data_IF_889864855198
#
_entry.id   IF_889864855198
#
_cell.length_a   1.000
_cell.length_b   1.000
_cell.length_c   1.000
_cell.angle_alpha   90.00
_cell.angle_beta   90.00
_cell.angle_gamma   90.00
#
_symmetry.space_group_name_H-M   'P 1'
#
loop_
_entity.id
_entity.type
_entity.pdbx_description
1 polymer ?
#
# COMPACT_ATOMS: atom_id res chain seq x y z
N UNK A 1 0.02 -31.03 25.90
CA UNK A 1 -0.90 -29.98 24.53
C UNK A 1 -0.05 -30.62 23.17
N UNK A 2 -1.24 -30.18 22.16
CA UNK A 2 -0.72 -30.39 20.84
C UNK A 2 -0.28 -28.79 20.71
N UNK A 3 0.41 -28.87 19.73
CA UNK A 3 1.59 -27.49 19.05
C UNK A 3 1.17 -27.06 17.71
N UNK A 4 1.31 -26.34 17.09
CA UNK A 4 1.33 -25.74 15.67
C UNK A 4 2.42 -25.09 15.75
N UNK A 5 2.99 -24.63 14.14
CA UNK A 5 4.00 -23.54 14.16
C UNK A 5 2.95 -22.67 13.01
N UNK A 6 2.48 -21.34 13.67
CA UNK A 6 1.81 -20.41 13.00
C UNK A 6 3.10 -20.10 11.17
N UNK A 7 2.57 -20.06 9.89
CA UNK A 7 2.67 -20.01 8.69
C UNK A 7 3.84 -18.49 8.34
N UNK A 8 2.85 -17.67 9.29
CA UNK A 8 3.62 -16.30 9.13
C UNK A 8 5.06 -16.04 9.98
N UNK A 9 4.41 -15.90 11.46
CA UNK A 9 5.77 -15.55 12.22
C UNK A 9 6.40 -16.95 12.51
N UNK A 10 6.19 -17.76 12.61
CA UNK A 10 6.98 -19.07 13.03
C UNK A 10 7.03 -19.66 13.65
N UNK A 11 6.65 -19.18 14.67
CA UNK A 11 6.59 -19.16 16.07
C UNK A 11 5.49 -20.47 16.31
N UNK A 12 6.37 -21.23 17.80
CA UNK A 12 5.10 -22.28 18.08
C UNK A 12 4.29 -21.64 19.20
N UNK A 13 2.99 -22.42 18.50
CA UNK A 13 1.86 -21.92 19.71
C UNK A 13 0.57 -23.00 19.47
N UNK A 14 0.09 -23.06 21.08
CA UNK A 14 -1.04 -24.09 21.27
C UNK A 14 -2.14 -24.26 21.17
N UNK A 15 -2.31 -25.10 20.06
CA UNK A 15 -3.29 -25.81 19.46
C UNK A 15 -4.84 -25.54 20.25
N UNK A 16 -5.69 -24.90 19.84
CA UNK A 16 -6.86 -24.42 20.15
C UNK A 16 -8.28 -25.03 20.04
N UNK A 17 -9.32 -24.81 20.40
CA UNK A 17 -10.51 -25.70 20.08
C UNK A 17 -11.13 -24.63 19.10
N UNK A 18 -11.56 -25.44 17.98
CA UNK A 18 -11.96 -24.74 16.98
C UNK A 18 -11.28 -23.49 16.28
N UNK A 19 -10.01 -23.74 16.36
CA UNK A 19 -9.07 -22.66 15.81
C UNK A 19 -8.20 -23.12 14.76
N UNK A 20 -8.06 -22.43 13.51
CA UNK A 20 -7.53 -23.29 12.17
C UNK A 20 -5.79 -23.94 12.35
N UNK A 21 -4.84 -23.88 13.36
CA UNK A 21 -4.31 -24.55 13.44
C UNK A 21 -2.84 -24.17 12.59
N UNK A 22 -2.98 -22.46 11.58
CA UNK A 22 -2.21 -22.55 10.74
C UNK A 22 -1.35 -21.01 10.83
N UNK A 23 -2.13 -20.35 11.81
CA UNK A 23 -1.93 -19.11 11.99
C UNK A 23 -2.46 -18.48 13.60
N UNK A 24 -0.96 -17.96 14.32
CA UNK A 24 -1.59 -17.79 15.56
C UNK A 24 -2.89 -16.58 16.07
N UNK A 25 -2.81 -15.99 15.26
CA UNK A 25 -3.71 -15.14 14.98
C UNK A 25 -4.35 -14.52 13.93
N UNK A 26 -5.44 -13.49 13.41
CA UNK A 26 -5.53 -13.06 12.37
C UNK A 26 -4.78 -12.12 12.07
N UNK A 27 -4.18 -11.19 12.65
CA UNK A 27 -3.21 -10.51 12.11
C UNK A 27 -1.76 -12.16 11.48
N UNK A 28 -1.38 -12.05 12.01
CA UNK A 28 -0.29 -13.10 10.86
C UNK A 28 -1.24 -13.63 9.79
N UNK A 29 -1.93 -14.14 9.48
CA UNK A 29 -3.07 -14.71 8.61
C UNK A 29 -3.29 -13.58 7.57
N UNK A 30 -3.42 -12.30 8.06
CA UNK A 30 -3.32 -11.05 6.70
C UNK A 30 -2.03 -10.79 6.19
N UNK A 31 -0.88 -11.20 7.58
CA UNK A 31 0.46 -10.53 6.78
C UNK A 31 0.76 -11.81 5.75
N UNK A 32 1.05 -12.99 6.29
CA UNK A 32 1.08 -13.84 4.99
C UNK A 32 -0.02 -14.06 4.03
N UNK A 33 -1.03 -14.05 4.07
CA UNK A 33 -1.87 -13.54 2.96
C UNK A 33 -1.26 -12.85 2.16
N UNK A 34 -0.85 -11.73 2.75
CA UNK A 34 -0.46 -10.25 2.25
C UNK A 34 1.00 -10.41 1.39
N UNK A 35 2.01 -11.12 2.09
CA UNK A 35 3.25 -11.47 0.83
C UNK A 35 2.97 -12.71 0.04
N UNK A 36 2.15 -13.36 0.35
CA UNK A 36 1.74 -14.62 -0.63
C UNK A 36 1.12 -14.33 -1.85
N UNK A 37 -0.06 -13.68 -1.64
CA UNK A 37 -1.05 -13.38 -2.79
C UNK A 37 -1.00 -11.43 -3.06
N UNK A 38 -0.87 -10.83 -1.84
CA UNK A 38 -1.09 -9.63 -2.69
C UNK A 38 0.10 -9.35 -3.50
N UNK A 39 1.02 -8.96 -2.92
CA UNK A 39 2.36 -8.96 -3.07
C UNK A 39 2.57 -9.33 -4.34
N UNK A 40 2.77 -10.32 -4.65
CA UNK A 40 2.95 -10.46 -6.12
C UNK A 40 1.87 -9.92 -7.23
N UNK A 41 0.61 -9.96 -6.91
CA UNK A 41 -0.31 -8.98 -7.61
C UNK A 41 0.47 -7.57 -7.42
N UNK A 42 0.82 -7.21 -7.17
CA UNK A 42 1.13 -5.46 -7.26
C UNK A 42 2.64 -5.71 -7.73
N UNK A 43 3.61 -6.70 -7.73
CA UNK A 43 4.51 -6.89 -8.68
C UNK A 43 3.92 -6.52 -10.36
N UNK A 44 2.87 -6.86 -10.65
CA UNK A 44 2.47 -7.36 -11.85
C UNK A 44 1.85 -5.98 -12.55
N UNK A 45 1.05 -5.19 -11.32
CA UNK A 45 0.73 -4.33 -12.05
C UNK A 45 -0.96 -4.31 -11.85
N UNK A 46 -1.73 -5.37 -10.86
CA UNK A 46 -3.00 -6.28 -11.66
C UNK A 46 -4.01 -5.52 -10.27
N UNK A 47 -3.11 -4.43 -9.67
CA UNK A 47 -3.64 -4.38 -8.02
C UNK A 47 -4.65 -2.60 -8.72
N UNK A 48 -5.74 -2.32 -8.07
CA UNK A 48 -6.17 -0.94 -8.48
C UNK A 48 -6.60 -0.17 -6.68
N UNK A 49 -7.16 -1.35 -5.85
CA UNK A 49 -7.81 -0.92 -4.68
C UNK A 49 -6.50 0.31 -4.06
N UNK A 50 -6.77 1.56 -3.54
CA UNK A 50 -5.75 2.30 -3.27
C UNK A 50 -5.05 1.86 -1.93
N UNK A 51 -6.13 1.47 -0.92
CA UNK A 51 -5.52 1.30 0.29
C UNK A 51 -4.60 -0.25 -0.03
N UNK A 52 -4.70 -1.30 -0.79
CA UNK A 52 -3.77 -2.04 -1.30
C UNK A 52 -2.74 -1.08 -1.79
N UNK A 53 -2.63 -1.03 -2.35
CA UNK A 53 -1.17 -0.20 -3.28
C UNK A 53 -0.82 0.47 -1.95
N UNK A 54 -1.34 1.64 -1.55
CA UNK A 54 -0.84 2.24 -0.40
C UNK A 54 0.16 1.27 0.54
N UNK A 55 -0.76 0.33 0.94
CA UNK A 55 0.02 -0.96 2.25
C UNK A 55 0.87 -1.55 1.28
N UNK A 56 1.32 -1.94 0.28
CA UNK A 56 2.61 -2.10 -0.59
C UNK A 56 3.53 -1.72 -0.86
N UNK A 57 3.35 -0.11 -1.49
CA UNK A 57 4.44 0.99 -1.54
C UNK A 57 5.13 0.93 -0.27
N UNK A 58 4.48 1.50 1.41
CA UNK A 58 5.16 1.03 2.35
C UNK A 58 5.73 -0.04 2.69
N UNK A 59 5.56 -1.31 2.19
CA UNK A 59 6.59 -2.26 2.69
C UNK A 59 7.38 -2.25 1.62
N UNK A 60 7.20 -1.81 1.08
CA UNK A 60 8.50 -2.05 -0.65
C UNK A 60 9.43 -0.76 -0.49
N UNK A 61 8.80 0.32 -0.44
CA UNK A 61 9.42 1.54 -0.97
C UNK A 61 9.83 2.24 1.02
N UNK A 62 9.20 1.65 2.06
CA UNK A 62 9.25 2.43 3.41
C UNK A 62 7.89 4.01 3.42
N UNK A 63 8.13 3.54 4.70
CA UNK A 63 6.39 5.14 5.05
C UNK A 63 7.62 6.39 4.73
N UNK A 64 7.59 7.04 3.65
CA UNK A 64 8.58 8.06 3.36
C UNK A 64 8.25 8.63 2.43
N UNK A 65 8.11 9.72 2.32
CA UNK A 65 7.97 11.42 0.92
C UNK A 65 9.22 11.20 0.33
N UNK A 66 9.36 10.46 -1.22
CA UNK A 66 9.99 10.15 -2.22
C UNK A 66 11.33 11.48 -2.52
N UNK A 67 10.64 12.13 -2.45
CA UNK A 67 11.30 13.48 -2.64
C UNK A 67 11.52 14.07 -1.53
N UNK A 68 11.31 14.50 -0.45
CA UNK A 68 11.90 15.01 0.70
C UNK A 68 12.08 14.30 2.30
N UNK A 69 11.80 12.86 2.06
CA UNK A 69 12.32 12.00 2.78
C UNK A 69 11.34 12.22 4.27
N UNK A 70 10.24 12.99 4.08
CA UNK A 70 9.20 13.37 5.50
C UNK A 70 8.66 11.84 5.59
N UNK A 71 8.72 11.09 6.66
CA UNK A 71 8.27 10.13 7.11
C UNK A 71 6.68 10.38 7.84
N UNK A 72 6.32 10.94 7.67
CA UNK A 72 4.55 10.81 7.74
C UNK A 72 4.32 11.96 8.98
N UNK A 73 5.49 12.43 9.26
CA UNK A 73 5.07 13.64 10.43
C UNK A 73 5.02 15.25 9.97
N UNK A 74 4.37 15.85 10.56
CA UNK A 74 4.53 17.28 10.55
C UNK A 74 4.11 18.04 11.58
N UNK A 75 4.82 18.85 12.59
CA UNK A 75 4.63 19.40 13.59
C UNK A 75 4.09 18.48 14.71
N UNK A 76 5.18 17.67 14.71
CA UNK A 76 4.95 16.24 15.33
C UNK A 76 3.54 15.68 15.74
N UNK A 77 2.81 15.61 14.69
CA UNK A 77 1.29 14.89 14.48
C UNK A 77 1.44 14.34 13.18
N UNK A 78 0.98 12.66 13.15
CA UNK A 78 0.74 11.99 12.02
C UNK A 78 0.50 12.52 10.83
N UNK A 79 1.36 13.01 9.49
CA UNK A 79 1.02 13.06 8.30
C UNK A 79 0.77 12.18 7.46
N UNK A 80 -0.57 11.68 6.65
CA UNK A 80 -0.67 11.14 5.50
C UNK A 80 -0.06 10.99 4.69
N UNK A 81 0.97 10.03 3.94
CA UNK A 81 2.05 9.89 2.88
C UNK A 81 0.36 9.78 1.39
N UNK A 82 0.68 10.44 0.73
CA UNK A 82 -0.48 10.15 -0.80
C UNK A 82 0.29 9.09 -1.71
N UNK A 83 -0.85 8.39 -2.01
CA UNK A 83 -0.57 7.57 -3.85
C UNK A 83 0.00 8.47 -4.58
N UNK A 84 1.02 8.54 -5.35
CA UNK A 84 1.01 9.41 -6.24
C UNK A 84 1.36 8.36 -8.00
N UNK A 85 0.64 8.78 -8.65
CA UNK A 85 0.97 7.74 -9.91
C UNK A 85 2.17 9.12 -11.01
N UNK A 86 2.83 8.67 -10.88
CA UNK A 86 4.39 9.42 -11.89
C UNK A 86 3.88 10.17 -13.15
N UNK A 87 3.40 9.34 -14.34
CA UNK A 87 2.22 9.10 -15.47
C UNK A 87 1.07 10.32 -15.48
N UNK A 88 0.84 10.11 -14.19
CA UNK A 88 -0.37 11.33 -14.06
C UNK A 88 -2.10 10.38 -14.36
N UNK A 89 -1.36 9.10 -14.51
CA UNK A 89 -2.70 7.82 -15.12
C UNK A 89 -3.07 6.95 -13.88
N UNK A 90 -4.18 7.19 -13.46
CA UNK A 90 -4.39 6.62 -12.18
C UNK A 90 -4.61 4.99 -12.32
N UNK A 91 -4.73 4.82 -13.65
CA UNK A 91 -5.25 3.79 -14.23
C UNK A 91 -3.77 2.57 -14.27
N UNK A 92 -2.52 3.13 -14.33
CA UNK A 92 -1.25 2.56 -14.48
C UNK A 92 -0.71 2.57 -13.06
N UNK A 93 -0.97 1.29 -12.32
CA UNK A 93 -0.78 0.80 -11.19
C UNK A 93 0.22 -0.04 -10.94
N UNK A 94 1.40 -0.09 -12.24
CA UNK A 94 2.92 -0.65 -12.21
C UNK A 94 3.52 -0.17 -10.85
N UNK A 95 4.12 -0.96 -10.46
CA UNK A 95 4.77 -0.27 -9.10
C UNK A 95 6.05 0.63 -9.51
N UNK A 96 6.59 0.52 -10.75
CA UNK A 96 7.70 1.52 -10.98
C UNK A 96 6.71 2.90 -11.32
N UNK A 97 5.87 3.15 -11.46
CA UNK A 97 5.14 3.83 -11.66
C UNK A 97 4.14 5.02 -10.22
N UNK A 98 4.09 4.08 -9.11
CA UNK A 98 3.73 4.49 -8.25
C UNK A 98 5.01 4.65 -7.10
N UNK A 99 4.53 5.90 -6.19
CA UNK A 99 5.20 6.80 -4.82
C UNK A 99 4.37 6.69 -4.27
N UNK A 100 4.83 7.09 -2.58
CA UNK A 100 4.39 8.07 -1.66
C UNK A 100 4.99 8.76 -2.03
N UNK A 101 4.52 10.06 -1.41
CA UNK A 101 4.76 11.76 -1.25
C UNK A 101 4.05 11.98 -0.34
N UNK A 102 4.82 13.18 0.42
CA UNK A 102 3.46 14.25 1.30
C UNK A 102 3.15 15.33 0.25
N UNK A 103 1.80 15.53 1.11
CA UNK A 103 0.86 16.53 0.07
C UNK A 103 1.82 17.89 -0.05
N UNK A 104 2.97 18.53 0.34
CA UNK A 104 3.51 19.66 0.09
C UNK A 104 4.24 19.34 -1.10
N UNK A 105 5.04 17.94 -1.25
CA UNK A 105 5.64 17.43 -2.75
C UNK A 105 4.86 17.20 -3.68
N UNK A 106 3.52 16.47 -3.11
CA UNK A 106 2.19 16.37 -4.40
C UNK A 106 2.12 17.34 -5.06
N UNK A 107 1.50 18.22 -4.22
CA UNK A 107 1.01 19.78 -4.83
C UNK A 107 2.06 20.15 -6.09
N UNK A 108 3.45 20.08 -6.07
CA UNK A 108 4.38 20.16 -6.54
C UNK A 108 4.90 19.46 -8.05
N UNK A 109 4.19 18.34 -7.96
CA UNK A 109 4.02 17.38 -9.30
C UNK A 109 3.62 17.88 -10.73
N UNK A 110 4.06 17.92 -11.54
CA UNK A 110 3.53 18.15 -12.80
C UNK A 110 1.70 17.24 -13.14
N UNK A 111 1.67 16.43 -12.61
CA UNK A 111 0.43 15.47 -12.51
C UNK A 111 -0.22 15.79 -11.58
N UNK A 112 -0.10 16.85 -10.58
CA UNK A 112 -1.29 17.56 -9.78
C UNK A 112 -2.56 17.76 -10.11
N UNK A 113 -3.61 17.97 -9.54
CA UNK A 113 -4.59 18.15 -9.73
C UNK A 113 -4.89 18.99 -11.18
N UNK A 114 -4.57 20.45 -11.23
CA UNK A 114 -5.01 21.41 -12.30
C UNK A 114 -4.00 20.99 -13.00
N UNK A 115 -2.85 20.17 -13.10
CA UNK A 115 -1.69 20.25 -14.09
C UNK A 115 -2.37 18.99 -14.85
N UNK A 116 -3.22 17.77 -14.17
CA UNK A 116 -3.74 17.10 -14.57
C UNK A 116 -4.43 16.81 -15.28
N UNK A 117 -5.95 18.09 -15.48
CA UNK A 117 -6.42 18.13 -16.27
C UNK A 117 -6.69 17.16 -17.92
N UNK A 118 -7.67 16.91 -18.10
CA UNK A 118 -7.81 15.69 -19.40
C UNK A 118 -7.23 14.38 -19.00
N UNK A 119 -6.64 14.09 -18.01
CA UNK A 119 -6.31 12.83 -17.70
C UNK A 119 -6.92 11.98 -16.56
N UNK A 120 -7.63 12.80 -15.97
CA UNK A 120 -8.25 12.27 -14.57
C UNK A 120 -9.30 11.62 -15.09
N UNK A 121 -10.46 11.78 -13.67
CA UNK A 121 -11.88 11.15 -13.81
C UNK A 121 -12.48 11.94 -14.93
N UNK A 122 -12.64 13.44 -15.07
CA UNK A 122 -13.17 14.11 -16.26
C UNK A 122 -13.46 13.63 -17.38
N UNK A 123 -11.63 13.23 -18.03
CA UNK A 123 -11.18 12.56 -19.49
C UNK A 123 -11.65 10.86 -19.54
N UNK A 124 -11.87 10.14 -18.45
CA UNK A 124 -12.68 9.08 -18.65
C UNK A 124 -13.96 9.20 -18.43
N UNK A 125 -15.18 10.38 -18.44
CA UNK A 125 -16.30 10.95 -18.38
C UNK A 125 -16.93 10.69 -16.62
N UNK A 126 -15.96 10.61 -15.79
CA UNK A 126 -16.72 10.33 -14.57
C UNK A 126 -16.54 12.14 -14.35
N UNK A 127 -17.56 12.41 -13.22
CA UNK A 127 -17.85 13.56 -12.38
C UNK A 127 -17.28 13.70 -11.23
N UNK A 128 -16.38 14.69 -11.00
CA UNK A 128 -15.87 15.14 -9.52
C UNK A 128 -16.56 14.99 -8.14
#
# INVERSE_FOLDING_TARGET
METFICLSCKKENVKKKNHMHKYCNNTCQNDYKFLTETLPKFKKGELSNRRTLHRCLKHTQGYKCVECDNKGMHNNVPLALQLDHKDGDAGNNMPKNLRLMCPNCHSQTNTFVAKNKGKGRQARGLKR
#
